data_IF_048212803626
#
_entry.id   IF_048212803626
#
_cell.length_a   1.000
_cell.length_b   1.000
_cell.length_c   1.000
_cell.angle_alpha   90.00
_cell.angle_beta   90.00
_cell.angle_gamma   90.00
#
_symmetry.space_group_name_H-M   'P 1'
#
loop_
_entity.id
_entity.type
_entity.pdbx_description
1 polymer ?
#
# COMPACT_ATOMS: atom_id res chain seq x y z
N UNK A 1 7.57 -18.93 13.06
CA UNK A 1 6.62 -18.53 12.83
C UNK A 1 5.53 -19.02 12.94
N UNK A 2 4.44 -19.01 13.72
CA UNK A 2 3.31 -20.05 13.87
C UNK A 2 3.50 -21.59 13.07
N UNK A 3 4.32 -22.10 14.24
CA UNK A 3 4.82 -23.82 13.54
C UNK A 3 5.77 -24.08 12.50
N UNK A 4 5.83 -23.00 11.96
CA UNK A 4 6.79 -23.51 10.73
C UNK A 4 8.24 -23.53 11.11
N UNK A 5 9.07 -24.61 10.65
CA UNK A 5 10.43 -24.05 10.71
C UNK A 5 10.89 -22.93 9.55
N UNK A 6 12.08 -22.51 10.24
CA UNK A 6 12.64 -21.38 9.16
C UNK A 6 12.86 -21.53 8.06
N UNK A 7 13.27 -22.85 7.28
CA UNK A 7 14.11 -23.10 6.25
C UNK A 7 12.55 -23.24 5.28
N UNK A 8 11.55 -23.78 5.31
CA UNK A 8 10.07 -23.69 4.89
C UNK A 8 9.66 -22.68 5.18
N UNK A 9 9.80 -21.58 6.02
CA UNK A 9 8.88 -20.39 6.05
C UNK A 9 9.44 -19.59 4.77
N UNK A 10 10.87 -19.64 4.95
CA UNK A 10 11.75 -18.69 4.31
C UNK A 10 11.61 -19.30 2.74
N UNK A 11 11.39 -20.39 1.99
CA UNK A 11 11.28 -20.89 0.80
C UNK A 11 9.66 -20.72 0.28
N UNK A 12 9.22 -21.21 1.33
CA UNK A 12 7.68 -21.29 0.83
C UNK A 12 6.49 -19.83 0.71
N UNK A 13 7.30 -18.69 2.07
CA UNK A 13 6.75 -17.42 1.93
C UNK A 13 7.42 -16.19 1.33
N UNK A 14 8.77 -16.34 0.89
CA UNK A 14 9.50 -15.59 0.81
C UNK A 14 9.79 -15.30 -0.34
N UNK A 15 9.99 -14.30 -1.38
CA UNK A 15 10.57 -14.08 -2.29
C UNK A 15 11.83 -12.87 -2.24
N UNK A 16 13.00 -13.43 -3.31
CA UNK A 16 14.03 -12.14 -3.32
C UNK A 16 13.50 -11.09 -4.17
N UNK A 17 13.83 -9.59 -3.85
CA UNK A 17 14.01 -9.19 -5.08
C UNK A 17 15.29 -8.90 -5.50
N UNK A 18 14.73 -7.82 -7.09
CA UNK A 18 15.82 -8.27 -8.40
C UNK A 18 16.94 -7.01 -8.01
N UNK A 19 16.63 -6.09 -7.67
CA UNK A 19 16.97 -4.75 -6.94
C UNK A 19 17.79 -4.89 -5.92
N UNK A 20 17.17 -4.90 -5.11
CA UNK A 20 17.87 -4.68 -3.67
C UNK A 20 18.25 -6.39 -3.00
N UNK A 21 17.61 -7.16 -3.66
CA UNK A 21 17.93 -8.52 -2.70
C UNK A 21 17.52 -8.61 -1.65
N UNK A 22 16.35 -7.95 -1.43
CA UNK A 22 15.82 -7.94 -0.24
C UNK A 22 14.57 -9.04 0.07
N UNK A 23 14.10 -9.84 1.06
CA UNK A 23 12.88 -11.14 1.23
C UNK A 23 12.20 -10.49 1.36
N UNK A 24 11.13 -10.58 0.55
CA UNK A 24 9.63 -10.14 0.48
C UNK A 24 9.08 -10.89 0.44
N UNK A 25 7.20 -11.00 1.13
CA UNK A 25 6.41 -12.02 0.90
C UNK A 25 5.75 -12.13 -0.36
N UNK A 26 6.28 -13.64 -0.83
CA UNK A 26 5.45 -13.92 -2.15
C UNK A 26 3.59 -13.19 -1.77
N UNK A 27 3.44 -13.09 -2.76
CA UNK A 27 2.31 -12.05 -3.04
C UNK A 27 1.41 -13.44 -3.62
N UNK A 28 0.13 -13.72 -2.50
CA UNK A 28 -0.73 -14.46 -2.37
C UNK A 28 -2.05 -13.54 -2.47
N UNK A 29 -3.58 -13.99 -2.83
CA UNK A 29 -4.54 -13.48 -2.85
C UNK A 29 -5.71 -14.62 -2.72
N UNK A 30 -5.83 -14.84 -1.29
CA UNK A 30 -5.83 -14.14 -0.09
C UNK A 30 -4.34 -14.28 0.24
N UNK A 31 -3.86 -13.08 1.37
CA UNK A 31 -2.76 -13.38 2.80
C UNK A 31 -2.73 -14.90 2.61
N UNK A 32 -1.93 -15.98 2.58
CA UNK A 32 -1.33 -17.03 3.15
C UNK A 32 -1.61 -17.28 4.45
N UNK A 33 -1.28 -15.96 5.38
CA UNK A 33 -1.42 -16.18 6.91
C UNK A 33 -3.18 -15.50 7.45
N UNK A 34 -3.66 -15.10 6.43
CA UNK A 34 -5.13 -14.82 7.14
C UNK A 34 -5.85 -15.91 7.00
N UNK A 35 -6.49 -15.93 8.32
CA UNK A 35 -7.36 -17.01 8.61
C UNK A 35 -8.80 -16.70 8.10
N UNK A 36 -10.31 -17.37 8.69
CA UNK A 36 -11.18 -17.02 8.03
C UNK A 36 -12.11 -15.76 8.69
N UNK A 37 -11.55 -15.68 9.66
CA UNK A 37 -12.22 -14.44 10.76
C UNK A 37 -11.35 -13.29 10.82
N UNK A 38 -10.36 -13.09 9.78
CA UNK A 38 -10.09 -11.82 9.13
C UNK A 38 -8.62 -11.82 10.45
N UNK A 39 -8.27 -12.50 10.85
CA UNK A 39 -7.30 -12.66 12.03
C UNK A 39 -5.62 -13.11 11.28
N UNK A 40 -4.36 -12.42 11.82
CA UNK A 40 -3.48 -12.87 11.03
C UNK A 40 -2.82 -14.10 12.03
N UNK A 41 -2.17 -14.95 11.35
CA UNK A 41 -1.85 -16.04 12.12
C UNK A 41 -0.56 -16.30 12.58
N UNK A 42 0.56 -15.46 12.00
CA UNK A 42 1.80 -14.97 12.34
C UNK A 42 2.08 -13.51 13.27
N UNK A 43 1.15 -12.99 13.16
CA UNK A 43 1.22 -11.32 14.36
C UNK A 43 -0.09 -12.00 15.47
N UNK A 44 0.02 -11.21 16.58
CA UNK A 44 -0.59 -11.25 17.66
C UNK A 44 -1.81 -10.74 17.47
N UNK A 45 -1.95 -9.39 16.49
CA UNK A 45 -3.01 -8.59 15.83
C UNK A 45 -2.28 -8.49 14.53
N UNK A 46 -3.62 -8.26 13.80
CA UNK A 46 -2.97 -8.01 12.37
C UNK A 46 -2.74 -6.72 11.97
N UNK A 47 -1.25 -6.39 11.85
CA UNK A 47 -0.56 -5.30 11.96
C UNK A 47 -1.91 -4.47 10.45
N UNK A 48 -1.53 -2.72 10.81
CA UNK A 48 -2.42 -1.88 10.15
C UNK A 48 -2.43 -2.35 8.21
N UNK A 49 -0.82 -2.14 7.88
CA UNK A 49 -0.47 -2.42 6.68
C UNK A 49 -1.01 -3.61 5.83
N UNK A 50 -0.91 -4.71 7.16
CA UNK A 50 -1.83 -6.08 6.89
C UNK A 50 -2.96 -6.01 6.48
N UNK A 51 -3.96 -5.40 7.15
CA UNK A 51 -5.18 -5.34 7.41
C UNK A 51 -6.00 -4.59 5.88
N UNK A 52 -4.85 -3.89 5.21
CA UNK A 52 -5.25 -3.00 3.99
C UNK A 52 -4.29 -3.61 2.94
N UNK A 53 -4.43 -5.05 3.13
CA UNK A 53 -4.16 -5.93 1.52
C UNK A 53 -5.23 -6.74 1.36
N UNK A 54 -5.46 -6.87 0.07
CA UNK A 54 -4.46 -6.43 -0.94
C UNK A 54 -5.39 -4.78 -1.65
N UNK A 55 -5.80 -4.55 -0.95
CA UNK A 55 -6.34 -2.97 -0.90
C UNK A 55 -6.41 -1.95 -0.21
N UNK A 56 -5.09 -1.44 -0.19
CA UNK A 56 -4.02 -0.39 -0.07
C UNK A 56 -5.24 1.04 -0.37
N UNK A 57 -6.64 1.19 -1.02
CA UNK A 57 -7.78 1.72 -0.98
C UNK A 57 -8.23 2.63 -0.68
N UNK A 58 -8.47 1.81 0.63
CA UNK A 58 -9.14 2.45 1.52
C UNK A 58 -9.06 3.44 2.58
N UNK A 59 -7.89 3.58 2.76
CA UNK A 59 -6.51 4.96 2.94
C UNK A 59 -6.36 5.61 1.77
N UNK A 60 -6.44 4.92 0.59
CA UNK A 60 -6.16 6.04 -0.47
C UNK A 60 -6.62 7.46 -0.41
N UNK A 61 -8.03 7.06 -0.67
CA UNK A 61 -9.14 8.56 -1.07
C UNK A 61 -8.60 9.20 0.34
N UNK A 62 -8.42 8.43 1.57
CA UNK A 62 -8.26 9.98 3.08
C UNK A 62 -7.12 10.45 3.04
N UNK A 63 -6.22 9.51 2.28
CA UNK A 63 -4.84 9.90 2.51
C UNK A 63 -4.73 11.55 0.95
N UNK A 64 -5.70 11.14 -0.11
CA UNK A 64 -5.62 11.77 -1.21
C UNK A 64 -6.56 12.95 -0.62
N UNK A 65 -7.10 13.33 -0.06
CA UNK A 65 -8.47 14.33 0.83
C UNK A 65 -7.15 14.73 1.50
N UNK A 66 -6.38 14.21 2.34
CA UNK A 66 -5.71 14.95 3.34
C UNK A 66 -4.22 15.87 2.55
N UNK A 67 -3.71 15.18 1.39
CA UNK A 67 -2.49 15.69 0.53
C UNK A 67 -3.59 16.79 -0.33
N UNK A 68 -5.04 17.04 -0.37
CA UNK A 68 -6.00 18.59 -0.87
C UNK A 68 -6.15 19.46 0.03
N UNK A 69 -6.33 18.77 1.48
CA UNK A 69 -6.82 19.72 2.55
C UNK A 69 -5.36 20.68 3.71
N UNK A 70 -4.13 19.21 4.08
CA UNK A 70 -3.23 19.94 4.55
C UNK A 70 -1.63 19.50 3.93
N UNK A 71 -1.15 20.85 3.91
CA UNK A 71 0.34 21.05 3.46
C UNK A 71 1.43 20.20 3.86
N UNK A 72 1.05 19.95 4.87
CA UNK A 72 2.01 18.59 6.03
C UNK A 72 2.06 17.16 5.15
N UNK A 73 0.91 17.12 4.65
CA UNK A 73 0.78 15.71 3.82
C UNK A 73 0.98 15.62 2.50
N UNK A 74 1.57 14.48 1.59
CA UNK A 74 2.04 14.37 0.52
C UNK A 74 1.79 12.90 0.38
N UNK A 75 0.72 12.70 -0.39
CA UNK A 75 0.77 11.45 -1.45
C UNK A 75 1.59 11.12 -2.48
N UNK A 76 1.92 11.98 -3.29
CA UNK A 76 2.96 12.07 -4.31
C UNK A 76 3.79 10.69 -4.47
N UNK A 77 4.54 11.02 -3.27
CA UNK A 77 5.45 9.84 -3.44
C UNK A 77 4.94 7.99 -3.51
N UNK A 78 3.40 8.09 -2.53
CA UNK A 78 2.99 6.72 -2.25
C UNK A 78 2.48 5.86 -3.89
N UNK A 79 2.17 7.36 -4.33
CA UNK A 79 1.18 7.00 -6.24
C UNK A 79 2.61 6.47 -7.13
N UNK A 80 3.79 6.86 -6.77
CA UNK A 80 5.61 6.13 -7.68
C UNK A 80 5.40 4.68 -7.46
N UNK A 81 5.29 4.44 -6.29
CA UNK A 81 4.61 2.38 -6.09
C UNK A 81 4.06 2.04 -6.99
N UNK A 82 2.55 2.57 -7.26
CA UNK A 82 1.21 2.13 -8.22
C UNK A 82 1.83 1.49 -9.81
N UNK A 83 1.71 0.48 -9.91
CA UNK A 83 2.19 -0.18 -10.66
C UNK A 83 0.72 0.45 -12.02
N UNK A 84 1.27 0.47 -13.25
CA UNK A 84 0.06 0.79 -14.06
C UNK A 84 -0.29 -0.50 -15.10
N UNK A 85 -0.63 -1.58 -14.70
CA UNK A 85 -0.67 -2.82 -14.81
C UNK A 85 -2.79 -2.92 -14.78
N UNK A 86 -3.08 -2.25 -14.30
CA UNK A 86 -4.39 -1.94 -13.79
C UNK A 86 -4.85 -0.66 -14.18
N UNK A 87 -6.03 -0.68 -15.10
CA UNK A 87 -6.72 0.30 -15.05
C UNK A 87 -7.02 1.50 -14.44
N UNK A 88 -7.39 0.83 -12.85
CA UNK A 88 -7.60 1.96 -12.00
C UNK A 88 -6.46 2.73 -11.59
N UNK A 89 -4.98 2.12 -11.60
CA UNK A 89 -4.34 2.32 -11.08
C UNK A 89 -3.56 3.55 -11.71
N UNK A 90 -3.09 3.02 -13.11
CA UNK A 90 -3.23 4.48 -14.21
C UNK A 90 -4.36 5.34 -14.27
N UNK A 91 -5.41 5.50 -13.99
CA UNK A 91 -6.52 6.62 -13.99
C UNK A 91 -5.87 7.71 -13.08
N UNK A 92 -5.64 7.01 -11.58
CA UNK A 92 -5.35 7.43 -10.50
C UNK A 92 -4.06 8.00 -10.79
N UNK A 93 -2.76 7.28 -11.11
CA UNK A 93 -1.98 8.36 -11.64
C UNK A 93 -1.98 9.62 -12.60
N UNK A 94 -3.08 9.25 -13.46
CA UNK A 94 -2.85 10.62 -14.33
C UNK A 94 -3.96 11.53 -13.91
N UNK A 95 -4.28 11.02 -12.88
CA UNK A 95 -5.78 12.54 -12.47
C UNK A 95 -5.43 13.20 -11.09
N UNK A 96 -5.01 12.03 -9.86
CA UNK A 96 -4.99 12.59 -8.72
C UNK A 96 -3.61 13.81 -8.56
N UNK A 97 -2.47 13.43 -8.61
CA UNK A 97 -1.51 14.56 -9.20
C UNK A 97 -1.94 15.90 -9.70
N UNK A 98 -2.75 16.38 -10.83
CA UNK A 98 -3.21 17.99 -11.48
C UNK A 98 -4.48 18.40 -9.66
N UNK A 99 -5.25 17.43 -9.30
CA UNK A 99 -6.12 17.68 -8.74
C UNK A 99 -5.51 18.47 -7.20
N UNK A 100 -4.29 17.50 -6.91
CA UNK A 100 -3.59 18.16 -5.84
C UNK A 100 -2.98 19.31 -5.88
N UNK A 101 -2.34 19.63 -7.18
CA UNK A 101 -1.29 20.60 -7.81
C UNK A 101 -2.42 21.83 -7.59
N UNK A 102 -3.97 22.00 -8.27
CA UNK A 102 -5.01 22.94 -8.14
C UNK A 102 -5.03 23.22 -6.89
N UNK A 103 -5.47 22.03 -6.07
CA UNK A 103 -5.40 22.82 -4.63
C UNK A 103 -4.77 23.48 -3.81
N UNK A 104 -3.39 23.21 -3.97
CA UNK A 104 -1.98 24.09 -3.54
C UNK A 104 -2.68 25.70 -4.37
N UNK A 105 -2.27 25.30 -5.75
CA UNK A 105 -2.44 26.73 -6.45
C UNK A 105 -3.37 27.47 -5.63
N UNK A 106 -4.62 27.08 -5.40
CA UNK A 106 -6.21 28.02 -4.95
C UNK A 106 -5.27 28.20 -3.91
N UNK A 107 -4.50 27.68 -3.38
CA UNK A 107 -4.48 27.78 -1.57
C UNK A 107 -3.64 28.81 -1.17
N UNK A 108 -2.77 28.82 -2.10
CA UNK A 108 -1.50 29.77 -2.47
C UNK A 108 -2.28 31.10 -2.64
N UNK A 109 -3.48 31.32 -3.66
CA UNK A 109 -3.74 32.33 -4.07
C UNK A 109 -4.74 33.14 -3.19
N UNK A 110 -4.94 32.51 -1.85
CA UNK A 110 -5.86 32.92 -0.80
C UNK A 110 -5.66 33.04 0.46
N UNK A 111 -4.07 33.03 0.32
CA UNK A 111 -3.31 33.92 1.19
C UNK A 111 -2.44 35.13 1.17
#
# INVERSE_FOLDING_TARGET
AAGTDAVSFMFQYLTRDNEEGKWLFRHTNPCAFLNDDNRCRIWKGRPEICNEFPYMVSMFMSRVYLSIVNEGHDILPDLEYMDDTWPCTKIIKERIPGLIEEARIKRRSML
#
